data_IF_917590662433
#
_entry.id   IF_917590662433
#
_cell.length_a   1.000
_cell.length_b   1.000
_cell.length_c   1.000
_cell.angle_alpha   90.00
_cell.angle_beta   90.00
_cell.angle_gamma   90.00
#
_symmetry.space_group_name_H-M   'P 1'
#
loop_
_entity.id
_entity.type
_entity.pdbx_description
1 polymer ?
#
# COMPACT_ATOMS: atom_id res chain seq x y z
N UNK A 1 -3.76 -18.78 -6.02
CA UNK A 1 -3.09 -17.76 -5.70
C UNK A 1 -3.69 -16.49 -4.95
N UNK A 2 -3.09 -16.04 -3.64
CA UNK A 2 -3.96 -15.57 -2.59
C UNK A 2 -2.80 -13.71 -2.96
N UNK A 3 -3.87 -12.83 -3.17
CA UNK A 3 -3.66 -11.47 -2.91
C UNK A 3 -3.80 -10.85 -1.99
N UNK A 4 -3.07 -9.90 -1.10
CA UNK A 4 -3.03 -9.22 -0.60
C UNK A 4 -3.36 -7.21 -0.82
N UNK A 5 -4.54 -6.80 -0.67
CA UNK A 5 -4.64 -5.46 -0.89
C UNK A 5 -4.58 -4.38 -0.06
N UNK A 6 -3.31 -3.81 -0.39
CA UNK A 6 -3.24 -3.18 1.13
C UNK A 6 -3.26 -1.17 0.56
N UNK A 7 -4.24 -0.49 1.65
CA UNK A 7 -4.33 0.73 0.95
C UNK A 7 -2.95 1.31 2.00
N UNK A 8 -2.67 2.74 1.11
CA UNK A 8 -1.68 3.15 1.93
C UNK A 8 -1.57 3.81 3.15
N UNK A 9 -1.08 3.93 4.40
CA UNK A 9 -1.34 4.82 4.98
C UNK A 9 -1.47 6.36 4.86
N UNK A 10 -1.84 6.72 6.48
CA UNK A 10 -2.32 8.02 6.42
C UNK A 10 -1.21 8.98 5.82
N UNK A 11 -1.64 9.92 4.98
CA UNK A 11 -0.74 10.99 4.73
C UNK A 11 -1.36 12.92 5.77
N UNK A 12 -0.87 13.35 5.23
CA UNK A 12 -1.70 15.02 5.82
C UNK A 12 -2.80 15.47 5.17
N UNK A 13 -2.57 14.84 3.66
CA UNK A 13 -3.75 15.13 3.00
C UNK A 13 -5.22 14.66 3.12
N UNK A 14 -4.95 13.06 3.90
CA UNK A 14 -5.88 12.30 4.36
C UNK A 14 -6.54 13.39 5.49
N UNK A 15 -5.81 12.98 6.72
CA UNK A 15 -5.92 14.14 7.59
C UNK A 15 -6.72 15.17 7.53
N UNK A 16 -6.28 15.63 6.92
CA UNK A 16 -6.76 17.21 6.28
C UNK A 16 -8.17 17.48 5.38
N UNK A 17 -8.34 16.19 4.80
CA UNK A 17 -9.92 15.95 3.76
C UNK A 17 -9.21 16.01 2.78
N UNK A 18 -7.71 16.66 2.58
CA UNK A 18 -7.58 17.13 1.05
C UNK A 18 -8.10 15.94 -0.09
N UNK A 19 -8.46 15.87 -1.38
CA UNK A 19 -8.26 15.17 -2.41
C UNK A 19 -6.72 15.24 -3.02
N UNK A 20 -5.97 14.03 -2.80
CA UNK A 20 -4.93 13.54 -3.47
C UNK A 20 -5.13 12.88 -4.56
N UNK A 21 -4.87 13.95 -5.81
CA UNK A 21 -4.44 13.44 -7.06
C UNK A 21 -3.18 12.56 -7.34
N UNK A 22 -2.82 12.15 -8.90
CA UNK A 22 -2.14 11.53 -8.77
C UNK A 22 -1.03 13.03 -9.09
N UNK A 23 -1.36 14.26 -8.97
CA UNK A 23 -0.13 15.32 -8.87
C UNK A 23 0.17 15.54 -7.42
N UNK A 24 -0.81 15.12 -6.37
CA UNK A 24 -0.12 15.42 -5.00
C UNK A 24 0.56 14.28 -4.63
N UNK A 25 1.94 14.55 -4.25
CA UNK A 25 2.49 13.54 -3.86
C UNK A 25 3.03 13.46 -2.51
N UNK A 26 2.24 13.42 -1.14
CA UNK A 26 2.10 13.34 0.11
C UNK A 26 2.91 12.60 0.56
N UNK A 27 3.62 12.60 1.38
CA UNK A 27 4.75 11.62 2.08
C UNK A 27 3.55 11.02 3.22
N UNK A 28 4.25 9.87 3.82
CA UNK A 28 3.41 9.24 5.23
C UNK A 28 3.48 10.05 6.20
N UNK A 29 2.48 10.64 7.08
CA UNK A 29 2.55 11.05 8.32
C UNK A 29 2.87 10.15 9.41
N UNK A 30 3.41 10.60 10.59
CA UNK A 30 3.72 9.63 11.82
C UNK A 30 2.81 8.52 11.97
N UNK A 31 1.63 8.93 12.10
CA UNK A 31 -0.25 8.15 12.01
C UNK A 31 -0.07 7.20 11.23
N UNK A 32 0.61 7.47 9.41
CA UNK A 32 0.52 6.49 8.15
C UNK A 32 1.60 5.51 8.50
N UNK A 33 2.73 5.62 9.17
CA UNK A 33 4.06 5.58 9.37
C UNK A 33 3.93 4.19 10.37
N UNK A 34 2.62 4.19 11.51
CA UNK A 34 2.52 3.51 12.81
C UNK A 34 1.65 2.85 11.90
N UNK A 35 0.44 3.22 11.13
CA UNK A 35 -0.28 2.18 10.29
C UNK A 35 0.46 1.12 9.75
N UNK A 36 1.05 1.50 8.85
CA UNK A 36 2.21 0.72 8.04
C UNK A 36 2.76 -0.46 8.69
N UNK A 37 3.21 0.02 10.04
CA UNK A 37 4.26 -0.56 11.13
C UNK A 37 3.98 -1.88 11.68
N UNK A 38 2.03 -1.18 12.04
CA UNK A 38 1.40 -2.05 12.51
C UNK A 38 0.70 -4.02 11.46
N UNK A 39 0.48 -3.21 10.32
CA UNK A 39 0.32 -4.27 8.95
C UNK A 39 1.67 -5.25 8.98
N UNK A 40 2.70 -4.41 8.78
CA UNK A 40 4.18 -5.04 9.03
C UNK A 40 3.88 -6.12 9.79
N UNK A 41 3.71 -6.27 11.22
CA UNK A 41 3.77 -7.09 12.41
C UNK A 41 2.71 -7.86 11.90
N UNK A 42 1.21 -7.62 11.81
CA UNK A 42 0.21 -8.77 11.45
C UNK A 42 0.49 -9.59 10.40
N UNK A 43 1.54 -8.67 9.26
CA UNK A 43 1.75 -9.73 7.92
C UNK A 43 3.34 -10.24 8.07
N UNK A 44 3.78 -10.37 9.52
CA UNK A 44 5.26 -11.32 9.36
C UNK A 44 5.51 -12.15 9.23
N UNK A 45 4.11 -13.63 9.17
CA UNK A 45 4.25 -14.42 9.28
C UNK A 45 3.76 -15.15 7.93
N UNK A 46 3.47 -13.67 6.97
CA UNK A 46 3.12 -14.40 5.49
C UNK A 46 4.46 -14.58 4.33
N UNK A 47 4.51 -15.13 3.74
CA UNK A 47 5.57 -15.08 2.83
C UNK A 47 5.15 -15.05 1.59
N UNK A 48 5.74 -13.28 1.25
CA UNK A 48 4.94 -12.87 -0.11
C UNK A 48 6.19 -13.11 -1.59
N UNK A 49 5.62 -13.45 -2.75
CA UNK A 49 6.56 -13.72 -3.45
C UNK A 49 6.92 -12.75 -4.20
N UNK A 50 5.82 -11.45 -4.28
CA UNK A 50 6.34 -10.12 -5.24
C UNK A 50 5.67 -9.03 -4.05
N UNK A 51 5.56 -7.65 -4.18
CA UNK A 51 4.90 -6.64 -3.93
C UNK A 51 4.85 -6.03 -5.29
N UNK A 52 3.18 -5.33 -5.68
CA UNK A 52 3.22 -4.19 -6.65
C UNK A 52 2.84 -3.21 -5.84
N UNK A 53 3.49 -1.87 -5.89
CA UNK A 53 2.94 -0.71 -5.63
C UNK A 53 2.54 0.29 -6.66
N UNK A 54 2.50 1.48 -6.44
CA UNK A 54 2.00 2.45 -7.02
C UNK A 54 3.47 3.51 -6.92
N UNK A 55 3.86 4.29 -7.85
CA UNK A 55 5.09 4.84 -8.03
C UNK A 55 4.85 6.21 -6.88
N UNK A 56 3.62 6.14 -6.21
CA UNK A 56 3.54 7.77 -5.18
C UNK A 56 4.03 7.10 -4.21
N UNK A 57 5.07 8.14 -3.56
CA UNK A 57 5.77 7.97 -2.23
C UNK A 57 4.95 7.33 -1.32
N UNK A 58 3.59 8.13 -1.09
CA UNK A 58 2.76 7.28 -0.06
C UNK A 58 2.77 5.47 -0.24
N UNK A 59 2.58 5.32 -1.36
CA UNK A 59 1.89 3.66 -1.88
C UNK A 59 3.52 3.05 -1.65
N UNK A 60 4.66 3.94 -2.16
CA UNK A 60 6.14 3.39 -2.24
C UNK A 60 6.14 3.06 -0.54
N UNK A 61 6.18 3.79 -0.06
CA UNK A 61 6.68 3.88 1.95
C UNK A 61 5.81 3.11 2.55
N UNK A 62 4.81 2.89 2.74
CA UNK A 62 3.72 1.99 2.74
C UNK A 62 4.35 0.52 2.52
N UNK A 63 4.44 0.15 1.51
CA UNK A 63 5.49 -1.04 1.08
C UNK A 63 6.42 -1.37 1.67
N UNK A 64 7.31 -0.37 1.39
CA UNK A 64 8.57 -0.43 1.75
C UNK A 64 8.78 -0.82 3.58
N UNK A 65 7.78 -0.49 4.32
CA UNK A 65 7.55 -0.63 5.81
C UNK A 65 7.05 -1.85 5.79
N UNK A 66 6.07 -2.22 5.25
CA UNK A 66 5.34 -3.45 5.05
C UNK A 66 6.39 -4.69 5.05
N UNK A 67 6.98 -4.90 3.50
CA UNK A 67 7.56 -6.07 2.98
C UNK A 67 9.33 -5.41 3.17
N UNK A 68 9.67 -4.45 3.19
CA UNK A 68 10.68 -4.24 2.95
C UNK A 68 11.80 -4.85 2.20
N UNK A 69 12.75 -5.74 2.75
CA UNK A 69 13.98 -6.54 1.86
C UNK A 69 13.43 -8.12 1.91
N UNK A 70 12.24 -8.30 2.39
CA UNK A 70 11.40 -9.47 1.93
C UNK A 70 11.04 -9.93 0.76
N UNK A 71 10.52 -9.26 0.09
CA UNK A 71 10.51 -9.43 -1.46
C UNK A 71 11.06 -8.75 -2.34
N UNK A 72 10.79 -9.04 -3.58
CA UNK A 72 10.88 -7.57 -4.53
C UNK A 72 9.73 -7.22 -4.20
N UNK A 73 10.33 -5.48 -4.82
CA UNK A 73 8.77 -4.13 -4.67
C UNK A 73 9.20 -3.73 -6.29
N UNK A 74 8.01 -3.96 -6.76
CA UNK A 74 7.93 -3.54 -8.55
C UNK A 74 7.10 -2.37 -8.26
N UNK A 75 7.29 -0.91 -8.78
CA UNK A 75 6.17 -0.03 -9.43
C UNK A 75 5.11 -0.66 -10.67
N UNK A 76 4.31 -0.27 -10.57
CA UNK A 76 3.19 -0.14 -11.45
C UNK A 76 2.37 0.86 -11.99
N UNK A 77 2.24 1.34 -12.70
CA UNK A 77 1.69 2.98 -12.80
C UNK A 77 0.41 2.57 -13.35
N UNK A 78 -0.28 1.51 -13.52
CA UNK A 78 -1.79 0.93 -13.57
C UNK A 78 -2.55 0.71 -12.24
N UNK A 79 -1.39 1.20 -10.98
CA UNK A 79 -2.08 0.83 -9.61
C UNK A 79 -2.14 2.67 -9.46
N UNK A 80 -2.29 3.79 -10.27
CA UNK A 80 -2.34 5.07 -10.09
C UNK A 80 -3.76 5.24 -10.00
N UNK A 81 -4.75 4.50 -10.84
CA UNK A 81 -5.96 4.40 -11.35
C UNK A 81 -6.55 3.49 -10.25
N UNK A 82 -8.05 3.52 -9.59
CA UNK A 82 -7.84 2.25 -8.40
C UNK A 82 -9.00 1.70 -9.09
N UNK A 83 -8.47 1.05 -10.53
CA UNK A 83 -8.99 -0.17 -11.14
C UNK A 83 -8.11 -1.36 -11.26
N UNK A 84 -8.65 -2.33 -10.25
CA UNK A 84 -7.38 -3.44 -10.14
C UNK A 84 -7.90 -4.86 -11.11
N UNK A 85 -8.74 -4.51 -12.36
CA UNK A 85 -8.94 -5.50 -13.29
C UNK A 85 -9.54 -6.69 -12.83
N UNK A 86 -9.99 -7.55 -13.94
CA UNK A 86 -10.61 -8.55 -13.38
C UNK A 86 -9.90 -9.67 -12.44
N UNK A 87 -10.34 -9.89 -11.01
CA UNK A 87 -9.52 -10.67 -9.82
C UNK A 87 -10.50 -11.50 -9.70
N UNK A 88 -11.29 -12.36 -10.46
CA UNK A 88 -12.03 -13.65 -10.04
C UNK A 88 -11.43 -14.44 -9.99
N UNK A 89 -12.28 -15.34 -9.55
CA UNK A 89 -11.45 -16.58 -9.13
C UNK A 89 -10.03 -16.38 -7.86
N UNK A 90 -9.55 -15.25 -7.53
CA UNK A 90 -8.56 -15.13 -6.58
C UNK A 90 -9.01 -14.96 -5.38
N UNK A 91 -8.18 -15.14 -4.67
CA UNK A 91 -8.46 -15.16 -2.15
C UNK A 91 -8.02 -14.02 -2.66
N UNK A 92 -8.52 -12.81 -2.51
CA UNK A 92 -7.92 -11.03 -1.88
C UNK A 92 -8.85 -10.91 -0.38
N UNK A 93 -7.42 -10.57 0.24
CA UNK A 93 -7.23 -10.07 1.56
C UNK A 93 -7.25 -8.61 1.59
N UNK A 94 -8.13 -7.12 1.87
CA UNK A 94 -8.42 -6.19 1.68
C UNK A 94 -7.63 -5.60 3.16
N UNK A 95 -6.79 -4.70 3.20
CA UNK A 95 -6.14 -4.47 4.19
C UNK A 95 -6.33 -2.69 4.16
N UNK A 96 -7.29 -1.94 5.10
CA UNK A 96 -7.37 -0.62 5.23
C UNK A 96 -6.53 0.12 6.36
N UNK A 97 -5.69 0.71 6.61
CA UNK A 97 -4.92 1.12 7.80
C UNK A 97 -5.52 2.86 8.05
N UNK A 98 -6.12 3.46 6.62
CA UNK A 98 -6.56 4.28 7.06
C UNK A 98 -8.07 5.15 7.35
#
# INVERSE_FOLDING_TARGET
>A
MKIYLVRHGETDANKNGILQGQGLNYQLNDTGVRQATKLKNELRNVNFDVCFTSPLIRAWSTAMIIVGERCEIKEDKRLLERYLGNLEGVTKKVYNPV
#
